data_IF_904265411667
#
_entry.id   IF_904265411667
#
_cell.length_a   1.000
_cell.length_b   1.000
_cell.length_c   1.000
_cell.angle_alpha   90.00
_cell.angle_beta   90.00
_cell.angle_gamma   90.00
#
_symmetry.space_group_name_H-M   'P 1'
#
loop_
_entity.id
_entity.type
_entity.pdbx_description
1 polymer ?
#
# COMPACT_ATOMS: atom_id res chain seq x y z
N UNK A 1 -24.43 0.20 6.18
CA UNK A 1 -24.30 1.95 6.54
C UNK A 1 -22.99 2.23 6.79
N UNK A 2 -22.10 2.80 5.86
CA UNK A 2 -20.71 3.55 6.42
C UNK A 2 -21.17 4.67 7.44
N UNK A 3 -20.21 5.15 8.33
CA UNK A 3 -20.24 6.50 9.24
C UNK A 3 -20.57 7.37 8.43
N UNK A 4 -21.51 7.62 7.77
CA UNK A 4 -21.60 8.97 6.95
C UNK A 4 -20.83 9.89 6.40
N UNK A 5 -19.84 9.66 7.35
CA UNK A 5 -18.67 11.14 7.04
C UNK A 5 -17.21 10.16 6.10
N UNK A 6 -16.90 9.26 6.40
CA UNK A 6 -16.13 8.64 6.22
C UNK A 6 -15.99 8.55 4.60
N UNK A 7 -17.29 7.76 4.20
CA UNK A 7 -17.20 7.83 2.92
C UNK A 7 -17.27 8.57 1.57
N UNK A 8 -17.78 9.82 2.40
CA UNK A 8 -18.26 11.28 1.92
C UNK A 8 -16.34 11.65 1.45
N UNK A 9 -15.94 11.72 2.34
CA UNK A 9 -14.22 12.40 2.75
C UNK A 9 -13.81 11.24 1.83
N UNK A 10 -13.63 9.86 1.69
CA UNK A 10 -12.68 9.03 1.03
C UNK A 10 -12.90 9.48 -0.60
N UNK A 11 -14.41 9.21 -0.88
CA UNK A 11 -14.79 10.02 -2.28
C UNK A 11 -14.25 10.95 -3.13
N UNK A 12 -14.40 12.06 -1.57
CA UNK A 12 -14.15 13.42 -2.33
C UNK A 12 -12.22 13.42 -2.82
N UNK A 13 -11.90 13.04 -1.51
CA UNK A 13 -10.26 12.60 -1.72
C UNK A 13 -9.56 11.60 -2.80
N UNK A 14 -10.69 11.07 -3.24
CA UNK A 14 -10.32 10.48 -4.60
C UNK A 14 -10.64 11.27 -5.71
N UNK A 15 -11.81 12.07 -5.55
CA UNK A 15 -12.46 13.18 -6.81
C UNK A 15 -11.16 13.68 -6.51
N UNK A 16 -10.47 14.26 -6.06
CA UNK A 16 -9.50 15.33 -6.00
C UNK A 16 -7.96 14.89 -6.34
N UNK A 17 -7.70 13.09 -5.90
CA UNK A 17 -6.43 12.74 -6.45
C UNK A 17 -6.89 12.56 -8.25
N UNK A 18 -8.01 12.11 -8.70
CA UNK A 18 -8.67 11.73 -10.18
C UNK A 18 -8.51 13.36 -10.45
N UNK A 19 -9.02 14.09 -10.63
CA UNK A 19 -8.66 15.63 -11.00
C UNK A 19 -7.40 16.06 -11.05
N UNK A 20 -6.75 15.97 -9.67
CA UNK A 20 -5.39 16.39 -10.14
C UNK A 20 -4.89 15.86 -11.24
N UNK A 21 -4.96 14.16 -11.10
CA UNK A 21 -4.01 13.28 -11.64
C UNK A 21 -3.74 13.84 -13.51
N UNK A 22 -5.46 13.92 -13.84
CA UNK A 22 -5.47 14.42 -15.02
C UNK A 22 -5.27 15.72 -15.36
N UNK A 23 -5.19 16.63 -14.67
CA UNK A 23 -4.50 17.95 -14.52
C UNK A 23 -3.27 17.87 -15.21
N UNK A 24 -2.42 17.10 -14.14
CA UNK A 24 -0.92 17.27 -14.11
C UNK A 24 -0.39 15.86 -14.37
N UNK A 25 -0.77 14.98 -15.49
CA UNK A 25 -0.39 13.51 -15.50
C UNK A 25 -0.73 13.36 -17.10
N UNK A 26 0.49 13.41 -18.04
CA UNK A 26 -0.19 12.80 -19.44
C UNK A 26 -0.51 11.63 -19.86
N UNK A 27 -0.74 10.82 -19.19
CA UNK A 27 -0.75 9.58 -18.94
C UNK A 27 -2.31 9.22 -19.11
N UNK A 28 -2.75 10.07 -17.61
CA UNK A 28 -4.20 9.94 -17.02
C UNK A 28 -5.28 10.49 -18.70
N UNK A 29 -4.46 11.81 -18.93
CA UNK A 29 -5.35 12.88 -20.17
C UNK A 29 -5.27 11.81 -21.14
N UNK A 30 -4.48 10.99 -21.96
CA UNK A 30 -4.68 10.15 -23.15
C UNK A 30 -5.56 9.32 -22.91
N UNK A 31 -5.39 8.83 -22.00
CA UNK A 31 -6.14 7.27 -22.06
C UNK A 31 -7.53 7.38 -21.53
N UNK A 32 -7.76 8.98 -20.79
CA UNK A 32 -9.48 9.32 -20.57
C UNK A 32 -10.07 9.82 -21.96
N UNK A 33 -8.86 10.27 -23.05
CA UNK A 33 -9.57 11.47 -24.35
C UNK A 33 -9.69 9.69 -24.64
N UNK A 34 -8.81 9.00 -25.09
CA UNK A 34 -9.50 7.59 -25.90
C UNK A 34 -10.56 6.58 -25.33
N UNK A 35 -10.94 7.05 -24.36
CA UNK A 35 -12.62 6.53 -23.64
C UNK A 35 -13.48 7.54 -23.84
N UNK A 36 -13.01 8.91 -24.50
CA UNK A 36 -14.28 9.73 -24.86
C UNK A 36 -14.61 10.09 -23.40
N UNK A 37 -13.83 10.55 -23.02
CA UNK A 37 -13.74 11.63 -21.36
C UNK A 37 -13.21 12.42 -21.88
N UNK A 38 -13.95 13.77 -21.41
CA UNK A 38 -13.44 15.03 -21.43
C UNK A 38 -13.11 15.55 -19.78
N UNK A 39 -14.23 14.82 -19.15
CA UNK A 39 -13.72 15.03 -17.41
C UNK A 39 -13.38 13.52 -16.74
N UNK A 40 -12.33 14.02 -15.79
CA UNK A 40 -12.23 13.44 -15.03
C UNK A 40 -13.01 12.47 -13.90
N UNK A 41 -14.75 12.98 -13.96
CA UNK A 41 -15.74 12.36 -13.07
C UNK A 41 -16.20 10.95 -14.08
N UNK A 42 -16.22 10.20 -12.94
CA UNK A 42 -17.15 8.99 -13.32
C UNK A 42 -18.32 9.28 -13.88
N UNK A 43 -18.42 9.32 -15.48
CA UNK A 43 -19.92 9.72 -16.00
C UNK A 43 -20.43 8.26 -15.91
N UNK A 44 -22.12 8.08 -15.36
CA UNK A 44 -22.61 7.05 -15.43
C UNK A 44 -22.88 6.48 -17.09
N UNK A 45 -22.58 5.81 -17.16
CA UNK A 45 -22.65 4.94 -18.75
C UNK A 45 -21.46 5.39 -19.66
N UNK A 46 -20.46 5.91 -19.06
CA UNK A 46 -19.26 6.59 -19.91
C UNK A 46 -17.75 5.77 -19.11
N UNK A 47 -17.92 4.50 -18.51
CA UNK A 47 -16.74 4.21 -17.91
C UNK A 47 -15.51 3.77 -18.44
N UNK A 48 -15.53 3.82 -19.98
CA UNK A 48 -14.59 3.07 -20.37
C UNK A 48 -14.22 1.84 -19.89
N UNK A 49 -12.73 1.44 -20.80
CA UNK A 49 -12.31 -0.25 -20.48
C UNK A 49 -11.86 -0.10 -18.75
N UNK A 50 -12.60 -1.44 -18.23
CA UNK A 50 -12.20 -1.99 -16.94
C UNK A 50 -13.02 -0.25 -16.34
N UNK A 51 -13.75 0.18 -16.30
CA UNK A 51 -14.26 1.57 -15.94
C UNK A 51 -13.40 2.99 -15.88
N UNK A 52 -12.34 2.54 -16.48
CA UNK A 52 -11.71 3.88 -16.47
C UNK A 52 -10.31 3.13 -15.77
N UNK A 53 -10.25 2.30 -15.41
CA UNK A 53 -9.23 1.37 -14.47
C UNK A 53 -7.56 0.96 -15.26
N UNK A 54 -6.64 1.45 -14.91
CA UNK A 54 -5.42 0.45 -15.75
C UNK A 54 -5.22 -0.52 -15.09
N UNK A 55 -4.70 -1.80 -15.98
CA UNK A 55 -3.67 -2.54 -15.44
C UNK A 55 -2.49 -1.83 -14.95
N UNK A 56 -1.81 -2.64 -13.74
CA UNK A 56 -0.55 -2.19 -12.89
C UNK A 56 0.58 -2.64 -13.81
N UNK A 57 0.72 -3.71 -15.10
CA UNK A 57 1.94 -3.62 -15.49
C UNK A 57 2.07 -2.84 -16.72
N UNK A 58 0.80 -2.29 -17.40
CA UNK A 58 0.59 -1.16 -18.14
C UNK A 58 1.21 0.28 -17.61
N UNK A 59 0.28 0.48 -16.84
CA UNK A 59 0.49 1.92 -15.44
C UNK A 59 2.46 1.86 -15.07
N UNK A 60 3.20 0.87 -15.20
CA UNK A 60 4.32 0.50 -14.39
C UNK A 60 5.11 0.94 -16.10
N UNK A 61 4.70 0.17 -16.96
CA UNK A 61 5.41 0.12 -18.24
C UNK A 61 5.69 1.87 -19.03
N UNK A 62 4.82 2.41 -18.83
CA UNK A 62 4.49 3.95 -18.95
C UNK A 62 4.82 4.73 -17.51
N UNK A 63 5.89 4.08 -16.53
CA UNK A 63 5.84 4.95 -15.22
C UNK A 63 6.29 6.41 -15.33
N UNK A 64 7.46 6.47 -16.62
CA UNK A 64 7.31 8.14 -16.43
C UNK A 64 6.59 9.35 -17.31
N UNK A 65 5.47 8.58 -17.61
CA UNK A 65 4.17 9.28 -18.31
C UNK A 65 3.11 9.50 -16.08
N UNK A 66 3.27 8.81 -15.74
CA UNK A 66 2.88 8.84 -14.55
C UNK A 66 3.56 9.93 -13.66
N UNK A 67 4.42 10.66 -13.93
CA UNK A 67 4.81 11.75 -13.04
C UNK A 67 4.43 12.61 -13.68
N UNK A 68 3.57 13.55 -12.73
CA UNK A 68 3.12 15.13 -13.05
C UNK A 68 4.09 15.88 -14.16
N UNK A 69 3.81 16.79 -14.61
CA UNK A 69 4.38 17.88 -15.52
C UNK A 69 5.17 18.59 -14.63
N UNK A 70 4.95 19.05 -13.18
CA UNK A 70 5.52 19.68 -12.01
C UNK A 70 7.12 18.41 -12.01
N UNK A 71 7.53 17.73 -12.40
CA UNK A 71 8.31 16.49 -12.40
C UNK A 71 8.18 15.84 -10.96
N UNK A 72 9.26 14.67 -10.65
CA UNK A 72 9.04 13.78 -9.39
C UNK A 72 9.62 12.45 -9.34
N UNK A 73 9.68 11.46 -8.92
CA UNK A 73 10.19 10.52 -9.11
C UNK A 73 9.20 9.89 -9.82
N UNK A 74 9.74 9.16 -10.53
CA UNK A 74 9.67 7.77 -11.37
C UNK A 74 9.02 6.59 -11.41
N UNK A 75 10.09 6.18 -10.28
CA UNK A 75 10.09 4.62 -9.78
C UNK A 75 8.74 4.67 -8.29
N UNK A 76 8.18 3.59 -8.23
CA UNK A 76 7.53 2.81 -7.13
C UNK A 76 8.56 3.32 -6.10
N UNK A 77 7.88 3.14 -5.09
CA UNK A 77 8.36 3.58 -3.40
C UNK A 77 7.76 2.19 -2.34
N UNK A 78 8.57 1.01 -3.05
CA UNK A 78 7.86 -0.45 -2.00
C UNK A 78 7.79 -0.73 -0.68
N UNK A 79 8.26 0.17 -0.08
CA UNK A 79 8.52 0.34 1.06
C UNK A 79 7.03 1.24 2.09
N UNK A 80 6.30 2.46 0.86
CA UNK A 80 5.46 3.48 1.31
C UNK A 80 4.30 3.35 2.06
N UNK A 81 3.84 3.91 2.74
CA UNK A 81 2.78 3.17 3.91
C UNK A 81 3.28 2.48 4.96
N UNK A 82 4.41 1.64 5.22
CA UNK A 82 4.66 0.83 6.28
C UNK A 82 4.56 1.10 7.78
N UNK A 83 4.76 2.40 7.81
CA UNK A 83 4.76 3.35 9.10
C UNK A 83 3.08 3.16 9.64
N UNK A 84 2.34 4.13 8.58
CA UNK A 84 1.16 3.86 8.57
C UNK A 84 0.31 2.49 8.88
N UNK A 85 0.54 2.04 8.15
CA UNK A 85 -0.04 0.37 8.68
C UNK A 85 -0.09 -0.33 9.75
N UNK A 86 1.34 -0.07 9.91
CA UNK A 86 2.14 -0.75 10.80
C UNK A 86 1.13 -0.42 12.05
N UNK A 87 0.87 1.12 12.11
CA UNK A 87 -0.22 1.34 13.61
C UNK A 87 -1.60 0.35 13.56
N UNK A 88 -1.82 -0.31 12.72
CA UNK A 88 -2.98 -1.16 12.43
C UNK A 88 -2.83 -2.43 12.58
N UNK A 89 -1.79 -2.89 12.31
CA UNK A 89 -1.28 -4.51 12.30
C UNK A 89 -0.49 -4.99 13.75
N UNK A 90 0.64 -4.07 13.92
CA UNK A 90 1.17 -4.02 15.09
C UNK A 90 2.30 -2.72 15.36
N UNK A 91 1.32 -2.31 16.08
CA UNK A 91 1.48 -0.72 16.54
C UNK A 91 3.77 -0.53 17.13
N UNK A 92 4.41 -0.44 16.19
CA UNK A 92 5.49 -0.39 17.02
C UNK A 92 5.84 0.62 18.03
N UNK A 93 6.59 0.71 19.12
CA UNK A 93 6.53 1.62 19.96
C UNK A 93 7.64 2.63 20.26
N UNK A 94 8.46 3.61 21.17
CA UNK A 94 9.48 4.34 21.24
C UNK A 94 10.84 3.14 21.30
N UNK A 95 11.66 3.60 20.02
CA UNK A 95 12.87 2.84 20.55
C UNK A 95 12.68 1.24 19.76
N UNK A 96 12.04 1.54 18.98
CA UNK A 96 11.32 -0.04 17.68
C UNK A 96 12.43 -0.41 16.80
N UNK A 97 12.79 -1.36 16.66
CA UNK A 97 13.75 -1.51 15.10
C UNK A 97 12.31 -2.22 14.35
N UNK A 98 12.24 -1.65 13.10
CA UNK A 98 11.34 -1.76 12.17
C UNK A 98 12.74 -2.64 10.63
N UNK A 99 12.67 -3.78 10.89
CA UNK A 99 13.57 -4.47 9.39
C UNK A 99 12.26 -4.82 7.99
N UNK A 100 12.62 -4.34 7.13
CA UNK A 100 11.57 -4.52 6.06
C UNK A 100 12.73 -5.56 5.21
N UNK A 101 12.27 -6.88 5.23
CA UNK A 101 13.05 -7.77 4.67
C UNK A 101 12.69 -8.04 3.25
N UNK A 102 13.85 -8.17 1.87
CA UNK A 102 13.29 -8.16 0.73
C UNK A 102 14.66 -7.97 -0.02
N UNK A 103 14.78 -7.76 -1.52
CA UNK A 103 16.01 -7.69 -2.56
C UNK A 103 16.47 -6.33 -2.00
N UNK A 104 18.02 -6.25 -2.78
CA UNK A 104 18.62 -5.46 -2.57
C UNK A 104 18.22 -4.49 -3.38
N UNK A 105 18.73 -3.02 -3.00
CA UNK A 105 17.96 -1.70 -3.41
C UNK A 105 16.66 -0.89 -2.48
N UNK A 106 15.99 -1.75 -1.87
CA UNK A 106 15.02 -1.83 -0.99
C UNK A 106 15.65 -0.21 -0.41
N UNK A 107 14.81 0.61 0.07
CA UNK A 107 15.16 1.68 1.04
C UNK A 107 14.32 1.39 2.35
N UNK A 108 14.90 2.01 3.59
CA UNK A 108 13.85 1.99 4.56
C UNK A 108 12.56 2.79 4.75
N UNK A 109 11.60 2.43 4.92
CA UNK A 109 10.86 3.21 5.19
C UNK A 109 10.59 4.77 5.89
N UNK A 110 10.52 6.12 4.77
CA UNK A 110 10.56 7.14 5.11
C UNK A 110 9.42 7.68 6.33
N UNK A 111 8.68 6.71 6.33
CA UNK A 111 6.90 6.94 6.70
C UNK A 111 6.88 6.79 8.41
N UNK A 112 7.70 6.19 9.10
CA UNK A 112 8.07 5.42 10.41
C UNK A 112 7.54 6.61 11.48
N UNK A 113 7.04 5.84 12.32
CA UNK A 113 6.38 6.99 13.99
C UNK A 113 7.55 7.40 14.42
N UNK A 114 7.38 8.53 15.17
CA UNK A 114 8.60 9.00 15.98
C UNK A 114 9.11 8.32 16.62
N UNK A 115 10.67 8.35 16.69
CA UNK A 115 11.48 7.36 17.83
C UNK A 115 11.93 6.03 17.04
N UNK A 116 11.12 5.61 16.43
CA UNK A 116 11.42 4.43 15.53
C UNK A 116 12.18 4.24 14.74
N UNK A 117 13.10 3.52 14.23
CA UNK A 117 14.11 3.14 13.09
C UNK A 117 13.69 2.42 12.44
N UNK A 118 14.05 2.40 11.10
CA UNK A 118 13.97 1.38 9.96
C UNK A 118 15.15 0.77 9.37
N UNK A 119 15.26 -0.45 8.88
CA UNK A 119 16.68 -0.66 7.94
C UNK A 119 15.81 -1.74 7.17
N UNK A 120 16.60 -2.22 6.37
CA UNK A 120 16.43 -3.66 5.18
C UNK A 120 17.71 -4.47 5.57
N UNK A 121 17.17 -5.60 5.46
CA UNK A 121 18.03 -6.67 5.05
C UNK A 121 17.88 -7.46 4.22
N UNK A 122 18.21 -7.94 3.18
CA UNK A 122 18.22 -9.36 2.66
C UNK A 122 17.85 -10.33 3.85
N UNK A 123 16.95 -11.27 3.74
CA UNK A 123 16.37 -12.77 4.29
C UNK A 123 17.50 -13.68 4.66
N UNK A 124 18.45 -13.96 3.21
CA UNK A 124 19.42 -14.96 3.19
C UNK A 124 21.12 -14.59 3.70
N UNK A 125 21.18 -13.63 3.91
CA UNK A 125 22.35 -12.95 3.69
C UNK A 125 22.20 -11.67 4.86
N UNK A 126 21.78 -11.47 5.87
CA UNK A 126 21.96 -10.28 6.59
C UNK A 126 22.89 -9.55 7.04
N UNK A 127 23.04 -8.01 6.69
CA UNK A 127 24.39 -7.45 6.54
C UNK A 127 24.90 -7.43 7.90
N UNK A 128 25.93 -7.42 8.68
CA UNK A 128 26.42 -7.06 9.86
C UNK A 128 26.09 -5.90 11.00
N UNK A 129 26.07 -4.62 9.99
CA UNK A 129 25.39 -3.86 10.47
C UNK A 129 23.81 -4.00 10.74
N UNK A 130 23.07 -4.66 10.34
CA UNK A 130 21.94 -4.90 10.39
C UNK A 130 21.58 -5.70 11.44
N UNK A 131 22.67 -7.07 11.37
CA UNK A 131 22.23 -7.91 12.55
C UNK A 131 23.18 -7.18 14.54
N UNK A 132 24.23 -6.37 14.24
CA UNK A 132 24.64 -6.22 15.19
C UNK A 132 23.29 -4.93 15.90
N UNK A 133 22.42 -4.28 14.60
CA UNK A 133 21.96 -2.55 15.45
C UNK A 133 20.42 -3.93 16.24
N UNK A 134 19.86 -5.05 15.26
CA UNK A 134 18.87 -6.08 15.95
C UNK A 134 19.29 -6.67 17.38
N UNK A 135 20.65 -6.88 17.19
CA UNK A 135 21.14 -7.47 19.03
C UNK A 135 20.90 -6.69 19.77
N UNK A 136 21.37 -5.18 19.83
CA UNK A 136 21.34 -3.94 20.38
C UNK A 136 20.14 -4.08 20.91
N UNK A 137 19.15 -3.82 20.03
CA UNK A 137 17.85 -3.52 20.56
C UNK A 137 17.27 -4.16 21.28
N UNK A 138 17.32 -6.10 20.68
CA UNK A 138 16.89 -7.14 21.65
C UNK A 138 17.57 -6.72 23.09
N UNK A 139 18.81 -6.66 23.56
CA UNK A 139 19.24 -6.81 24.67
C UNK A 139 19.43 -5.69 25.23
N UNK A 140 18.40 -4.44 24.94
CA UNK A 140 18.21 -3.05 25.74
C UNK A 140 16.14 -3.57 25.84
N UNK A 141 16.08 -4.52 25.43
CA UNK A 141 14.81 -5.20 25.43
C UNK A 141 13.47 -4.07 24.48
N UNK A 142 14.01 -3.62 23.97
CA UNK A 142 13.33 -2.77 22.75
C UNK A 142 12.71 -4.17 21.33
N UNK A 143 11.40 -3.59 20.92
CA UNK A 143 10.96 -4.47 20.12
C UNK A 143 11.37 -4.40 18.60
N UNK A 144 12.08 -5.67 18.13
CA UNK A 144 11.92 -5.56 17.06
C UNK A 144 10.89 -6.68 15.75
N UNK A 145 10.45 -5.72 15.04
CA UNK A 145 9.66 -5.91 14.00
C UNK A 145 10.35 -6.60 12.94
N UNK A 146 10.14 -7.45 12.37
CA UNK A 146 10.57 -8.52 10.68
C UNK A 146 9.28 -8.06 9.72
N UNK A 147 9.39 -7.22 8.98
CA UNK A 147 8.31 -7.19 7.81
C UNK A 147 8.88 -8.00 6.94
N UNK A 148 8.35 -9.01 5.75
CA UNK A 148 7.85 -9.40 4.73
C UNK A 148 7.51 -10.90 4.31
N UNK A 149 7.66 -11.39 3.16
CA UNK A 149 6.65 -12.76 2.99
C UNK A 149 7.05 -13.93 3.82
N UNK A 150 6.33 -14.83 4.36
CA UNK A 150 6.31 -15.89 5.43
C UNK A 150 8.11 -16.77 5.19
N UNK A 151 8.53 -16.70 4.20
CA UNK A 151 9.57 -17.52 3.62
C UNK A 151 10.83 -15.99 4.15
N UNK A 152 10.75 -15.17 4.05
CA UNK A 152 11.88 -14.06 4.13
C UNK A 152 11.71 -14.25 5.87
N UNK A 153 10.87 -14.06 6.35
CA UNK A 153 10.36 -14.09 7.72
C UNK A 153 11.12 -15.19 8.77
N UNK A 154 10.57 -16.44 8.10
CA UNK A 154 10.99 -17.70 8.44
C UNK A 154 12.67 -17.82 8.77
N UNK A 155 13.62 -17.47 7.07
CA UNK A 155 14.70 -17.57 7.03
C UNK A 155 15.40 -16.42 7.81
N UNK A 156 14.73 -15.68 8.08
CA UNK A 156 15.61 -14.41 8.97
C UNK A 156 15.34 -14.51 10.63
N UNK A 157 14.01 -15.01 11.14
CA UNK A 157 14.39 -15.07 12.70
C UNK A 157 14.22 -16.40 12.89
N UNK A 158 16.04 -16.07 13.57
CA UNK A 158 16.26 -16.95 14.47
C UNK A 158 16.16 -16.97 15.89
N UNK A 159 15.45 -15.54 16.69
CA UNK A 159 15.20 -15.13 17.38
C UNK A 159 13.96 -15.06 18.05
N UNK A 160 13.25 -16.21 19.04
CA UNK A 160 11.81 -16.07 19.04
C UNK A 160 11.26 -14.18 19.64
N UNK A 161 12.30 -13.82 20.39
CA UNK A 161 11.74 -12.41 20.70
C UNK A 161 11.79 -10.97 19.30
N UNK A 162 11.67 -11.80 17.66
CA UNK A 162 11.70 -11.00 17.05
C UNK A 162 10.41 -10.71 16.60
N UNK A 163 9.58 -10.07 16.60
CA UNK A 163 8.26 -10.26 16.11
C UNK A 163 7.75 -10.00 14.24
N UNK A 164 7.15 -11.15 14.18
CA UNK A 164 7.13 -11.48 12.48
C UNK A 164 5.84 -10.49 12.62
N UNK A 165 5.74 -9.74 10.77
CA UNK A 165 4.81 -8.97 10.78
C UNK A 165 4.74 -9.21 8.65
N UNK A 166 3.69 -10.92 9.05
CA UNK A 166 3.66 -10.99 7.48
C UNK A 166 3.32 -9.91 6.16
N UNK A 167 3.75 -9.70 5.26
CA UNK A 167 2.98 -8.98 4.48
C UNK A 167 2.24 -10.00 3.56
N UNK A 168 0.86 -9.67 2.75
CA UNK A 168 0.19 -10.10 2.25
C UNK A 168 -0.15 -9.62 0.70
N UNK A 169 0.05 -10.48 -0.41
CA UNK A 169 -0.95 -10.01 -1.76
C UNK A 169 -1.89 -9.80 -1.61
N UNK A 170 -2.54 -8.73 -2.50
CA UNK A 170 -4.38 -9.37 -2.54
C UNK A 170 -4.66 -10.48 -2.94
N UNK A 171 -4.17 -11.20 -4.20
CA UNK A 171 -4.57 -12.16 -4.39
C UNK A 171 -4.30 -13.34 -3.46
N UNK A 172 -3.81 -13.25 -1.95
CA UNK A 172 -3.28 -14.02 -1.38
C UNK A 172 -3.63 -13.72 0.29
N UNK A 173 -5.13 -12.97 -0.04
CA UNK A 173 -5.36 -12.43 1.26
C UNK A 173 -5.91 -14.04 2.15
N UNK A 174 -5.04 -13.82 3.68
CA UNK A 174 -5.95 -14.82 4.48
C UNK A 174 -6.40 -14.13 6.09
N UNK A 175 -7.00 -15.08 6.71
CA UNK A 175 -7.41 -14.70 7.84
C UNK A 175 -6.59 -14.69 8.90
N UNK A 176 -5.19 -14.59 9.05
CA UNK A 176 -4.40 -14.95 9.80
C UNK A 176 -4.26 -13.87 10.92
N UNK A 177 -3.68 -14.01 12.57
CA UNK A 177 -3.82 -13.50 13.56
C UNK A 177 -3.12 -11.77 13.01
N UNK A 178 -2.38 -11.34 12.23
CA UNK A 178 -2.10 -10.43 12.02
C UNK A 178 -1.33 -10.18 10.48
N UNK A 179 -1.20 -9.14 10.15
CA UNK A 179 -0.26 -9.04 8.85
C UNK A 179 -0.52 -7.77 7.81
N UNK A 180 0.28 -7.54 7.41
CA UNK A 180 -0.32 -6.27 6.35
C UNK A 180 -0.13 -6.25 4.90
N UNK A 181 -1.02 -5.76 4.08
CA UNK A 181 -1.76 -5.90 2.87
C UNK A 181 -0.13 -5.12 1.57
N UNK A 182 0.43 -5.52 0.91
CA UNK A 182 1.79 -4.92 0.51
C UNK A 182 1.24 -5.55 -1.43
N UNK A 183 1.35 -4.25 -1.84
CA UNK A 183 2.24 -4.24 -3.48
C UNK A 183 3.69 -4.33 -3.72
N UNK A 184 4.31 -4.82 -4.63
CA UNK A 184 5.46 -4.21 -4.86
C UNK A 184 5.66 -2.81 -5.42
N UNK A 185 4.50 -2.25 -6.07
CA UNK A 185 4.72 -1.25 -6.54
C UNK A 185 3.69 -0.29 -6.16
N UNK A 186 2.73 -0.25 -5.66
CA UNK A 186 2.04 0.48 -4.83
C UNK A 186 2.26 -0.08 -3.63
N UNK A 187 3.09 0.11 -2.91
CA UNK A 187 3.52 0.15 -1.59
C UNK A 187 2.63 -0.55 -0.48
N UNK A 188 2.86 0.04 0.81
CA UNK A 188 1.51 -1.04 1.51
C UNK A 188 0.17 -0.20 1.82
N UNK A 189 -0.14 -0.80 1.61
CA UNK A 189 -2.12 -0.89 1.39
C UNK A 189 -3.07 -0.36 2.53
N UNK A 190 -2.44 -1.29 3.70
CA UNK A 190 -3.59 -1.74 4.76
C UNK A 190 -3.07 -2.39 5.58
N UNK A 191 -3.94 -3.33 6.17
CA UNK A 191 -3.13 -4.17 7.29
C UNK A 191 -4.76 -5.23 7.90
N UNK A 192 -4.45 -6.28 8.30
CA UNK A 192 -5.25 -7.01 9.08
C UNK A 192 -5.71 -6.22 10.21
N UNK A 193 -6.10 -6.05 10.41
CA UNK A 193 -7.23 -5.54 12.43
C UNK A 193 -7.40 -6.50 12.53
N UNK A 194 -7.65 -6.35 14.31
CA UNK A 194 -7.81 -7.20 15.43
C UNK A 194 -8.92 -7.56 15.54
N UNK A 195 -10.24 -7.14 14.10
CA UNK A 195 -11.60 -7.84 13.68
C UNK A 195 -11.43 -8.99 12.66
N UNK A 196 -10.22 -9.32 12.12
CA UNK A 196 -9.86 -10.23 11.68
C UNK A 196 -10.57 -10.17 10.01
N UNK A 197 -10.46 -8.85 10.11
CA UNK A 197 -10.22 -8.16 8.30
C UNK A 197 -9.22 -7.18 8.26
N UNK A 198 -9.35 -6.84 6.75
CA UNK A 198 -8.41 -6.43 5.96
C UNK A 198 -8.64 -4.92 5.77
N UNK A 199 -8.00 -3.98 6.60
CA UNK A 199 -8.40 -2.79 6.41
C UNK A 199 -7.65 -2.16 5.74
N UNK A 200 -8.11 -1.12 5.10
CA UNK A 200 -7.65 0.04 4.03
C UNK A 200 -6.89 1.01 4.99
N UNK A 201 -5.64 1.35 4.32
CA UNK A 201 -4.83 2.76 4.98
C UNK A 201 -6.12 4.19 4.17
N UNK A 202 -7.42 3.91 4.15
CA UNK A 202 -8.01 4.75 3.79
C UNK A 202 -7.71 5.97 3.82
N UNK A 203 -6.68 7.05 4.39
CA UNK A 203 -7.03 8.11 4.70
C UNK A 203 -5.62 8.49 3.69
N UNK A 204 -5.32 7.17 2.57
CA UNK A 204 -3.93 7.61 2.05
C UNK A 204 -4.24 6.66 0.69
N UNK A 205 -5.31 5.70 1.04
CA UNK A 205 -5.31 4.51 -0.13
C UNK A 205 -7.30 4.26 -0.54
N UNK A 206 -8.15 5.05 -1.50
CA UNK A 206 -8.49 4.85 -2.40
C UNK A 206 -8.96 3.37 -3.29
N UNK A 207 -10.00 2.32 -2.91
CA UNK A 207 -10.05 1.75 -3.43
C UNK A 207 -11.89 1.13 -3.90
N UNK A 208 -12.18 0.57 -5.10
CA UNK A 208 -13.50 0.15 -6.04
C UNK A 208 -13.27 -0.61 -6.61
N UNK A 209 -14.44 -1.61 -6.43
CA UNK A 209 -14.46 -2.36 -7.84
C UNK A 209 -14.83 -2.17 -9.21
N UNK A 210 -14.04 -3.29 -10.20
CA UNK A 210 -14.53 -2.85 -11.80
C UNK A 210 -14.58 -4.02 -12.09
N UNK A 211 -14.68 -3.74 -13.71
CA UNK A 211 -15.09 -5.09 -14.38
C UNK A 211 -13.37 -6.20 -14.35
N UNK A 212 -12.53 -5.38 -13.94
CA UNK A 212 -11.02 -5.71 -14.08
C UNK A 212 -10.80 -6.13 -12.48
N UNK A 213 -11.38 -6.34 -12.26
CA UNK A 213 -11.30 -6.49 -10.33
C UNK A 213 -10.83 -5.10 -9.45
N UNK A 214 -10.40 -4.88 -8.40
CA UNK A 214 -10.04 -4.32 -7.50
C UNK A 214 -9.13 -3.09 -8.05
N UNK A 215 -9.27 -1.92 -8.33
CA UNK A 215 -8.66 -0.81 -8.16
C UNK A 215 -8.73 0.01 -7.35
N UNK A 216 -7.18 0.54 -6.85
CA UNK A 216 -6.59 1.73 -6.23
C UNK A 216 -6.06 2.08 -6.58
N UNK A 217 -5.95 3.84 -5.99
CA UNK A 217 -6.07 5.17 -5.97
C UNK A 217 -4.99 5.42 -4.71
N UNK A 218 -3.77 6.01 -5.15
CA UNK A 218 -2.92 6.31 -4.39
C UNK A 218 -3.20 7.93 -3.88
N UNK A 219 -3.88 8.60 -2.53
CA UNK A 219 -5.09 9.79 -3.03
C UNK A 219 -3.71 10.89 -2.45
N UNK A 220 -2.45 10.50 -1.77
CA UNK A 220 -1.56 11.58 -1.43
C UNK A 220 -0.15 11.54 -1.58
N UNK A 221 -0.06 10.52 -2.71
CA UNK A 221 1.24 10.12 -3.36
C UNK A 221 1.76 11.39 -4.22
N UNK A 222 2.69 12.01 -4.27
CA UNK A 222 3.05 13.38 -5.14
C UNK A 222 3.41 12.96 -6.55
N UNK A 223 4.48 11.49 -6.57
CA UNK A 223 4.80 11.07 -7.80
C UNK A 223 5.65 9.31 -7.47
N UNK A 224 5.55 8.04 -8.78
CA UNK A 224 4.34 8.75 -9.85
C UNK A 224 2.76 8.26 -9.58
N UNK A 225 2.00 8.80 -10.11
CA UNK A 225 0.66 9.25 -9.49
C UNK A 225 0.06 7.68 -9.81
N UNK A 226 -0.58 7.16 -8.86
CA UNK A 226 -1.51 5.57 -9.14
C UNK A 226 -2.45 6.07 -8.89
N UNK A 227 -3.69 5.87 -9.95
CA UNK A 227 -4.94 6.52 -9.93
C UNK A 227 -5.48 5.55 -10.13
N UNK A 228 -6.44 4.97 -10.18
CA UNK A 228 -7.43 3.45 -10.43
C UNK A 228 -6.90 2.78 -11.30
N UNK A 229 -5.77 2.02 -10.43
CA UNK A 229 -4.43 1.05 -10.81
C UNK A 229 -5.20 -0.35 -10.49
N UNK A 230 -5.39 -1.37 -11.35
CA UNK A 230 -5.75 -2.84 -11.11
C UNK A 230 -4.53 -3.38 -10.84
N UNK A 231 -3.82 -4.12 -9.76
CA UNK A 231 -2.82 -4.61 -9.30
C UNK A 231 -3.10 -6.46 -9.39
N UNK A 232 -2.08 -7.21 -9.19
CA UNK A 232 -2.54 -8.86 -9.45
C UNK A 232 -3.34 -8.88 -10.68
N UNK A 233 -3.20 -8.47 -11.75
CA UNK A 233 -3.85 -9.00 -12.72
C UNK A 233 -5.32 -8.74 -12.83
N UNK A 234 -5.84 -8.30 -11.65
CA UNK A 234 -7.21 -7.75 -11.31
C UNK A 234 -7.62 -8.88 -10.59
N UNK A 235 -7.40 -8.78 -9.38
CA UNK A 235 -8.33 -9.44 -7.79
C UNK A 235 -9.35 -9.25 -8.13
N UNK A 236 -10.93 -10.10 -7.68
CA UNK A 236 -12.02 -9.75 -7.85
C UNK A 236 -12.09 -9.43 -6.43
N UNK A 237 -12.62 -8.90 -5.84
CA UNK A 237 -13.19 -8.64 -4.18
C UNK A 237 -14.22 -7.66 -4.45
N UNK A 238 -14.83 -7.34 -2.74
CA UNK A 238 -15.59 -6.09 -2.47
C UNK A 238 -15.04 -5.13 -1.44
N UNK A 239 -15.00 -3.91 -1.84
CA UNK A 239 -15.01 -2.97 -0.80
C UNK A 239 -16.04 -2.61 0.30
N UNK A 240 -16.00 -2.78 1.82
CA UNK A 240 -17.28 -2.46 2.14
C UNK A 240 -16.57 -2.14 3.45
N UNK A 241 -17.99 -1.34 4.76
CA UNK A 241 -17.45 -0.84 5.60
C UNK A 241 -17.11 -1.56 6.30
N UNK A 242 -16.35 -1.50 7.40
CA UNK A 242 -16.04 -2.90 8.38
C UNK A 242 -17.35 -2.30 8.95
N UNK A 243 -18.14 -3.47 10.21
CA UNK A 243 -19.21 -3.63 11.10
C UNK A 243 -18.69 -3.06 12.42
N UNK A 244 -17.61 -3.35 13.13
CA UNK A 244 -16.95 -3.00 14.08
C UNK A 244 -15.79 -1.69 13.49
N UNK A 245 -15.50 -0.96 13.01
CA UNK A 245 -14.57 0.22 12.96
C UNK A 245 -14.74 1.01 11.85
N UNK A 246 -15.93 1.32 10.89
CA UNK A 246 -16.70 1.62 9.99
C UNK A 246 -15.70 2.53 8.71
N UNK A 247 -14.83 1.85 9.02
CA UNK A 247 -13.35 1.92 7.57
C UNK A 247 -13.92 1.00 7.15
N UNK A 248 -12.92 1.24 5.18
CA UNK A 248 -12.81 0.35 4.29
C UNK A 248 -11.96 -1.02 4.65
N UNK A 249 -12.82 -1.84 4.43
CA UNK A 249 -11.90 -3.17 4.21
C UNK A 249 -12.02 -3.84 3.06
N UNK A 250 -11.49 -4.78 2.73
CA UNK A 250 -11.42 -6.15 1.59
C UNK A 250 -12.11 -7.21 1.82
N UNK A 251 -13.23 -7.39 0.91
CA UNK A 251 -13.52 -8.65 1.11
C UNK A 251 -12.88 -9.20 0.22
N UNK A 252 -12.45 -10.72 0.42
CA UNK A 252 -12.23 -11.52 -0.60
C UNK A 252 -13.60 -12.81 -1.09
#
# INVERSE_FOLDING_TARGET
MWKLGAGVVWRAAYARAVRSAFATVPFYRERWALDGREDPVLVPGRTGTNGGAVPLAEAVHKSVDLVPLAGGASRGEPARGLGRVLRMAREPGPGSLVVLLGPDGLRPPADLPKGVRGCVADPDAPSAPVLREVTVRLERGHRVLAVGDDKAITTFTGDHRVEAVPHRELDSLDGGPYGVLHDPVLGYLGALGGCGRWHLDWPHVYARPTAGGLAFTLLRQASPRFVDVIPAGGVHGEIAPCPRHGTPVVLA
#
